data_IF_309742669613
#
_entry.id   IF_309742669613
#
_cell.length_a   1.000
_cell.length_b   1.000
_cell.length_c   1.000
_cell.angle_alpha   90.00
_cell.angle_beta   90.00
_cell.angle_gamma   90.00
#
_symmetry.space_group_name_H-M   'P 1'
#
loop_
_entity.id
_entity.type
_entity.pdbx_description
1 polymer ?
#
# COMPACT_ATOMS: atom_id res chain seq x y z
N UNK A 1 6.56 -22.22 -16.44
CA UNK A 1 6.04 -20.99 -16.65
C UNK A 1 7.07 -19.78 -16.06
N UNK A 2 7.85 -19.26 -16.22
CA UNK A 2 8.85 -18.65 -15.53
C UNK A 2 8.36 -17.16 -15.23
N UNK A 3 7.49 -17.11 -13.97
CA UNK A 3 6.84 -16.01 -13.37
C UNK A 3 8.21 -14.30 -13.29
N UNK A 4 7.80 -13.84 -14.02
CA UNK A 4 8.69 -12.51 -14.38
C UNK A 4 9.24 -12.10 -12.65
N UNK A 5 8.40 -12.18 -11.60
CA UNK A 5 8.61 -12.10 -10.24
C UNK A 5 10.02 -13.10 -9.94
N UNK A 6 10.26 -14.32 -10.31
CA UNK A 6 11.29 -14.60 -9.81
C UNK A 6 12.55 -14.01 -10.49
N UNK A 7 12.36 -13.63 -12.33
CA UNK A 7 13.43 -13.24 -12.61
C UNK A 7 13.91 -12.09 -12.53
N UNK A 8 13.31 -10.87 -11.39
CA UNK A 8 13.50 -9.67 -10.97
C UNK A 8 12.82 -9.73 -9.25
N UNK A 9 13.93 -10.01 -8.65
CA UNK A 9 13.65 -10.22 -7.29
C UNK A 9 13.08 -9.01 -6.31
N UNK A 10 11.81 -8.39 -6.30
CA UNK A 10 11.33 -7.14 -5.74
C UNK A 10 11.58 -6.80 -4.47
N UNK A 11 12.14 -6.34 -3.66
CA UNK A 11 11.94 -6.18 -2.18
C UNK A 11 10.76 -5.23 -2.03
N UNK A 12 9.66 -5.55 -2.48
CA UNK A 12 8.46 -4.73 -2.66
C UNK A 12 7.09 -5.72 -2.96
N UNK A 13 6.26 -5.73 -1.93
CA UNK A 13 4.85 -6.98 -2.61
C UNK A 13 4.79 -6.02 -3.65
N UNK A 14 4.03 -7.28 -4.85
CA UNK A 14 3.09 -7.20 -5.63
C UNK A 14 2.13 -8.28 -5.65
N UNK A 15 1.04 -7.56 -6.76
CA UNK A 15 0.00 -8.09 -6.84
C UNK A 15 -0.26 -9.77 -7.03
N UNK A 16 0.77 -10.46 -7.37
CA UNK A 16 1.51 -11.83 -8.06
C UNK A 16 1.84 -12.54 -6.48
N UNK A 17 1.90 -11.79 -5.49
CA UNK A 17 2.74 -12.55 -4.43
C UNK A 17 1.31 -12.24 -2.98
N UNK A 18 0.03 -11.77 -3.56
CA UNK A 18 -1.21 -11.97 -2.94
C UNK A 18 -1.80 -13.30 -3.16
N UNK A 19 -1.39 -13.97 -4.72
CA UNK A 19 -2.20 -14.72 -5.19
C UNK A 19 -3.70 -14.90 -5.17
N UNK A 20 -4.00 -13.68 -5.98
CA UNK A 20 -5.56 -13.86 -5.38
C UNK A 20 -6.50 -13.33 -4.40
N UNK A 21 -6.11 -13.51 -3.41
CA UNK A 21 -6.49 -13.66 -1.84
C UNK A 21 -6.00 -12.20 -1.28
N UNK A 22 -7.63 -11.72 -0.17
CA UNK A 22 -7.43 -10.94 0.59
C UNK A 22 -6.52 -11.30 1.74
N UNK A 23 -5.53 -10.44 1.85
CA UNK A 23 -4.71 -10.80 3.30
C UNK A 23 -4.57 -9.55 4.40
N UNK A 24 -4.67 -10.02 5.21
CA UNK A 24 -5.30 -8.86 6.11
C UNK A 24 -3.52 -8.43 7.23
N UNK A 25 -2.86 -7.46 7.29
CA UNK A 25 -1.95 -7.43 7.65
C UNK A 25 -1.50 -5.83 8.49
N UNK A 26 -0.84 -6.26 9.61
CA UNK A 26 -0.31 -5.40 10.82
C UNK A 26 0.93 -4.28 10.26
N UNK A 27 0.91 -3.16 9.99
CA UNK A 27 1.87 -2.06 9.39
C UNK A 27 2.76 -2.05 10.48
N UNK A 28 3.85 -2.45 10.60
CA UNK A 28 5.19 -2.38 11.41
C UNK A 28 6.00 -1.43 11.57
N UNK A 29 6.31 -0.76 10.27
CA UNK A 29 6.81 0.65 10.12
C UNK A 29 6.80 1.20 8.99
N UNK A 30 6.96 2.45 8.56
CA UNK A 30 6.78 2.99 7.32
C UNK A 30 7.99 4.21 7.07
N UNK A 31 8.53 3.52 5.70
CA UNK A 31 9.99 4.47 5.36
C UNK A 31 9.28 4.79 4.11
N UNK A 32 9.87 6.24 3.89
CA UNK A 32 9.91 6.96 3.04
C UNK A 32 11.11 6.62 1.50
N UNK A 33 11.04 6.38 0.66
CA UNK A 33 12.51 5.95 -0.44
C UNK A 33 12.10 6.76 -1.44
N UNK A 34 12.47 7.52 -2.33
CA UNK A 34 13.01 8.09 -3.46
C UNK A 34 12.88 7.19 -4.64
N UNK A 35 11.90 6.98 -5.51
CA UNK A 35 11.73 6.44 -7.04
C UNK A 35 12.07 7.22 -8.14
N UNK A 36 12.19 6.96 -9.02
CA UNK A 36 12.29 7.73 -10.65
C UNK A 36 10.77 6.98 -10.97
N UNK A 37 9.80 7.85 -11.24
CA UNK A 37 9.15 8.62 -11.47
C UNK A 37 9.01 9.40 -12.80
N UNK A 38 8.94 8.87 -14.66
CA UNK A 38 8.85 9.78 -15.84
C UNK A 38 9.66 10.95 -15.84
N UNK A 39 11.06 10.45 -15.41
CA UNK A 39 12.11 11.21 -15.12
C UNK A 39 12.62 12.00 -14.25
N UNK A 40 11.50 12.26 -13.08
CA UNK A 40 11.83 12.65 -11.62
C UNK A 40 11.66 12.19 -10.47
N UNK A 41 12.58 12.45 -9.22
CA UNK A 41 12.35 11.95 -8.09
C UNK A 41 11.15 11.93 -7.62
N UNK A 42 10.64 10.93 -6.83
CA UNK A 42 9.08 11.00 -6.77
C UNK A 42 9.15 10.33 -5.26
N UNK A 43 9.25 10.90 -3.68
CA UNK A 43 8.74 10.16 -2.57
C UNK A 43 7.66 9.13 -2.58
N UNK A 44 8.02 8.31 -2.11
CA UNK A 44 6.60 6.96 -1.83
C UNK A 44 7.32 6.39 -0.39
N UNK A 45 5.76 6.24 0.38
CA UNK A 45 5.97 5.60 1.57
C UNK A 45 5.89 3.89 0.88
N UNK A 46 6.42 3.22 1.77
CA UNK A 46 6.61 1.59 1.63
C UNK A 46 6.70 1.10 3.06
N UNK A 47 5.35 0.85 3.36
CA UNK A 47 4.76 0.04 4.70
C UNK A 47 5.40 -1.17 4.98
N UNK A 48 5.85 -1.44 6.18
CA UNK A 48 6.08 -2.77 6.14
C UNK A 48 5.31 -3.59 6.89
N UNK A 49 5.50 -4.80 7.14
CA UNK A 49 3.97 -5.67 7.97
C UNK A 49 4.88 -6.56 8.80
N UNK A 50 4.17 -7.01 9.83
CA UNK A 50 4.85 -7.77 10.53
C UNK A 50 4.95 -9.07 10.22
N UNK A 51 3.27 -9.55 9.38
CA UNK A 51 3.20 -10.87 8.86
C UNK A 51 3.28 -10.63 7.26
N UNK A 52 4.17 -10.01 7.15
CA UNK A 52 4.68 -10.14 5.46
C UNK A 52 6.08 -10.44 5.47
N UNK A 53 6.88 -10.30 6.36
CA UNK A 53 8.08 -10.62 6.25
C UNK A 53 9.32 -9.30 5.67
N UNK A 54 10.06 -9.35 5.28
CA UNK A 54 11.13 -8.19 4.44
C UNK A 54 10.55 -7.35 3.54
N UNK A 55 9.24 -7.69 2.93
CA UNK A 55 8.80 -7.38 1.67
C UNK A 55 7.84 -6.24 2.32
N UNK A 56 8.43 -4.75 1.80
CA UNK A 56 7.63 -3.76 1.92
C UNK A 56 6.38 -3.66 0.91
N UNK A 57 5.19 -2.83 1.18
CA UNK A 57 4.71 -1.97 0.11
C UNK A 57 4.60 -0.52 -0.27
N UNK A 58 4.85 -0.82 -1.23
CA UNK A 58 4.92 0.52 -2.43
C UNK A 58 3.92 1.28 -2.47
N UNK A 59 3.31 2.47 -1.16
CA UNK A 59 2.16 3.06 -1.32
C UNK A 59 2.07 4.18 -2.65
N UNK A 60 1.20 3.98 -3.51
CA UNK A 60 1.01 5.29 -4.13
C UNK A 60 -0.40 5.93 -3.49
N UNK A 61 -0.49 7.23 -3.95
CA UNK A 61 -0.83 8.62 -3.78
C UNK A 61 -2.41 7.67 -2.96
N UNK A 62 -2.94 6.81 -3.54
CA UNK A 62 -4.78 6.38 -3.26
C UNK A 62 -4.31 5.46 -1.90
N UNK A 63 -3.03 4.71 -2.04
CA UNK A 63 -3.11 3.27 -1.15
C UNK A 63 -2.47 4.53 0.37
N UNK A 64 -2.00 5.49 0.56
CA UNK A 64 -1.48 6.17 0.96
C UNK A 64 -2.76 6.93 1.75
N UNK A 65 -3.95 7.05 1.19
CA UNK A 65 -4.67 8.20 1.20
C UNK A 65 -4.96 6.72 2.25
N UNK A 66 -5.85 5.64 1.91
CA UNK A 66 -6.47 4.97 2.40
C UNK A 66 -6.03 4.28 3.49
N UNK A 67 -4.64 4.29 3.49
CA UNK A 67 -4.45 3.99 5.01
C UNK A 67 -3.97 5.48 5.69
N UNK A 68 -4.17 6.27 5.59
CA UNK A 68 -4.53 7.50 6.34
C UNK A 68 -5.84 7.65 6.87
N UNK A 69 -7.09 7.09 5.92
CA UNK A 69 -8.17 7.44 6.50
C UNK A 69 -8.41 5.79 7.44
N UNK A 70 -8.37 4.77 7.45
CA UNK A 70 -8.36 3.59 8.13
C UNK A 70 -7.60 4.18 9.64
N UNK A 71 -6.22 4.71 9.63
CA UNK A 71 -5.64 4.93 10.63
C UNK A 71 -6.27 6.42 11.34
N UNK A 72 -6.88 7.15 10.75
CA UNK A 72 -7.36 8.62 11.13
C UNK A 72 -6.69 9.30 11.57
N UNK A 73 -5.28 9.37 10.56
CA UNK A 73 -3.90 9.95 10.91
C UNK A 73 -3.18 10.17 9.96
N UNK A 74 -2.91 11.83 9.15
CA UNK A 74 -2.05 12.08 7.83
C UNK A 74 -0.67 11.59 7.97
N UNK A 75 -0.33 11.61 8.97
CA UNK A 75 1.35 11.53 9.35
C UNK A 75 1.49 9.72 9.31
N UNK A 76 2.62 9.72 8.63
CA UNK A 76 3.35 7.96 8.28
C UNK A 76 3.62 7.51 9.16
N UNK A 77 4.27 8.32 10.13
CA UNK A 77 4.99 7.41 11.33
C UNK A 77 3.67 6.57 12.33
N UNK A 78 2.96 7.11 12.36
CA UNK A 78 1.15 7.09 13.10
C UNK A 78 0.36 5.65 12.90
N UNK A 79 1.35 5.61 11.28
CA UNK A 79 0.62 4.09 11.02
C UNK A 79 0.93 2.85 11.39
N UNK A 80 1.75 2.74 12.03
CA UNK A 80 2.45 1.60 12.61
C UNK A 80 1.14 1.72 14.10
N UNK A 81 1.36 -0.15 13.65
CA UNK A 81 0.44 -0.99 14.88
C UNK A 81 -1.34 -0.77 13.52
N UNK A 82 -1.69 0.04 13.11
CA UNK A 82 -2.72 0.23 12.25
C UNK A 82 -2.66 -1.34 11.10
N UNK A 83 -4.00 -2.12 11.49
CA UNK A 83 -4.18 -3.05 10.40
C UNK A 83 -5.23 -2.62 9.36
N UNK A 84 -4.56 -3.19 8.00
CA UNK A 84 -5.02 -2.84 7.09
C UNK A 84 -5.42 -4.52 6.26
N UNK A 85 -6.38 -4.54 5.17
CA UNK A 85 -6.18 -5.64 4.30
C UNK A 85 -6.12 -5.44 2.97
N UNK A 86 -4.92 -6.02 2.49
CA UNK A 86 -4.62 -5.87 1.15
C UNK A 86 -5.24 -7.20 0.32
N UNK A 87 -5.67 -6.74 -1.12
CA UNK A 87 -5.96 -7.14 -2.39
C UNK A 87 -5.30 -7.05 -3.15
N UNK A 88 -5.34 -8.08 -4.52
CA UNK A 88 -4.97 -7.76 -5.45
C UNK A 88 -5.90 -7.23 -6.93
N UNK A 89 -5.83 -6.30 -7.64
CA UNK A 89 -7.07 -5.87 -8.56
C UNK A 89 -6.49 -5.12 -9.54
N UNK A 90 -7.15 -5.38 -10.60
CA UNK A 90 -6.89 -4.75 -12.33
C UNK A 90 -6.98 -3.11 -12.24
N UNK A 91 -6.16 -2.89 -12.46
CA UNK A 91 -5.76 -1.38 -12.52
C UNK A 91 -5.25 -0.83 -13.72
N UNK A 92 -6.07 0.54 -14.54
CA UNK A 92 -5.55 0.80 -15.70
C UNK A 92 -4.62 1.72 -15.28
N UNK A 93 -3.22 1.74 -15.70
CA UNK A 93 -2.10 2.14 -15.74
C UNK A 93 -1.71 2.77 -17.13
N UNK A 94 -1.31 4.07 -17.39
CA UNK A 94 -0.95 4.47 -18.67
C UNK A 94 -1.66 3.53 -20.15
N UNK A 95 -2.87 3.48 -20.29
CA UNK A 95 -3.62 2.90 -21.04
C UNK A 95 -3.24 1.22 -21.10
N UNK A 96 -2.46 0.62 -20.03
CA UNK A 96 -2.55 -0.73 -19.94
C UNK A 96 -3.16 -1.46 -18.88
N UNK A 97 -3.73 -2.72 -18.78
CA UNK A 97 -4.61 -3.03 -17.50
C UNK A 97 -3.50 -3.90 -17.50
N UNK A 98 -2.84 -3.48 -15.94
CA UNK A 98 -1.76 -4.00 -14.67
C UNK A 98 -2.33 -4.43 -13.79
N UNK A 99 -2.00 -5.22 -13.17
CA UNK A 99 -2.53 -5.95 -11.37
C UNK A 99 -1.66 -4.61 -10.63
N UNK A 100 -2.62 -4.66 -9.79
CA UNK A 100 -2.27 -3.76 -8.22
C UNK A 100 -2.68 -4.21 -7.25
N UNK A 101 -1.85 -3.53 -6.05
CA UNK A 101 -2.11 -3.89 -4.80
C UNK A 101 -3.16 -3.05 -4.47
N UNK A 102 -4.52 -3.19 -3.61
CA UNK A 102 -5.40 -2.07 -2.97
C UNK A 102 -5.59 -2.40 -1.42
N UNK A 103 -5.99 -1.77 -1.00
CA UNK A 103 -6.25 -1.42 0.91
C UNK A 103 -7.49 -1.38 0.82
N UNK A 104 -7.93 -2.06 1.74
CA UNK A 104 -9.78 -1.64 2.73
C UNK A 104 -8.67 -1.87 3.93
N UNK A 105 -10.19 -1.40 4.40
CA UNK A 105 -10.45 -1.36 6.09
C UNK A 105 -10.60 -3.21 6.61
N UNK A 106 -9.66 -3.31 7.37
CA UNK A 106 -9.96 -4.97 7.84
C UNK A 106 -11.48 -4.98 8.49
N UNK A 107 -12.34 -6.12 8.08
CA UNK A 107 -13.46 -6.55 8.24
C UNK A 107 -13.99 -6.69 9.42
N UNK A 108 -13.00 -6.90 10.75
CA UNK A 108 -13.19 -6.58 11.65
C UNK A 108 -12.75 -5.20 12.47
N UNK A 109 -14.20 -4.78 12.64
CA UNK A 109 -13.92 -2.98 13.64
C UNK A 109 -13.15 -2.24 14.01
N UNK A 110 -12.88 -1.23 12.86
CA UNK A 110 -13.05 0.30 13.63
C UNK A 110 -13.38 1.13 12.86
N UNK A 111 -14.62 2.67 13.86
CA UNK A 111 -15.16 3.30 13.39
C UNK A 111 -14.45 4.58 12.56
N UNK A 112 -15.14 4.59 11.73
CA UNK A 112 -14.45 5.94 10.93
C UNK A 112 -15.01 7.07 11.48
N UNK A 113 -14.17 7.47 12.44
CA UNK A 113 -13.07 8.94 12.74
C UNK A 113 -13.42 9.89 11.66
N UNK A 114 -14.70 11.25 11.28
CA UNK A 114 -14.92 11.41 10.25
C UNK A 114 -13.54 12.76 10.10
N UNK A 115 -12.79 12.33 9.09
CA UNK A 115 -11.77 12.99 8.65
C UNK A 115 -12.34 14.91 8.18
N UNK A 116 -12.45 15.48 8.95
CA UNK A 116 -12.59 16.58 8.64
C UNK A 116 -11.92 17.20 7.64
N UNK A 117 -12.57 17.61 6.30
CA UNK A 117 -12.19 17.75 5.55
C UNK A 117 -11.59 19.48 5.29
N UNK A 118 -10.57 19.99 5.71
CA UNK A 118 -9.83 20.89 5.55
C UNK A 118 -8.63 21.27 4.46
N UNK A 119 -8.66 21.03 3.66
CA UNK A 119 -7.98 21.18 2.30
C UNK A 119 -7.94 22.68 1.63
N UNK A 120 -6.77 23.43 2.24
CA UNK A 120 -7.26 25.11 1.63
C UNK A 120 -6.87 24.55 0.50
N UNK A 121 -7.61 25.37 -0.51
CA UNK A 121 -7.68 25.66 -2.15
C UNK A 121 -6.20 26.47 -2.64
#
# INVERSE_FOLDING_TARGET
>A
MTDLNELYPSKYLSAADLKGKKVTMTIKAVVIEEFEDNGGKVKKPIAYFKEGGDKGLVCNKTNAMTIARIAGKTNTDDWTGVRITLFPTMVQFGGKVTEAIRIEPPMAAVPVKELNDEIPW
#
